data_IF_255940395189
#
_entry.id   IF_255940395189
#
_cell.length_a   1.000
_cell.length_b   1.000
_cell.length_c   1.000
_cell.angle_alpha   90.00
_cell.angle_beta   90.00
_cell.angle_gamma   90.00
#
_symmetry.space_group_name_H-M   'P 1'
#
loop_
_entity.id
_entity.type
_entity.pdbx_description
1 polymer ?
#
# COMPACT_ATOMS: atom_id res chain seq x y z
N UNK A 1 -8.45 -12.69 11.87
CA UNK A 1 -7.63 -12.85 10.54
C UNK A 1 -6.39 -13.42 11.36
N UNK A 2 -5.40 -14.72 10.50
CA UNK A 2 -4.28 -14.68 10.75
C UNK A 2 -3.18 -14.26 10.67
N UNK A 3 -2.06 -14.09 11.44
CA UNK A 3 -0.60 -13.49 10.98
C UNK A 3 -0.52 -13.87 9.60
N UNK A 4 -0.40 -14.79 9.40
CA UNK A 4 0.64 -14.91 7.61
C UNK A 4 -0.95 -14.33 6.54
N UNK A 5 -2.38 -14.41 6.98
CA UNK A 5 -3.02 -13.51 6.17
C UNK A 5 -2.78 -11.68 6.20
N UNK A 6 -2.69 -11.51 7.07
CA UNK A 6 -2.11 -10.13 7.65
C UNK A 6 -0.64 -9.58 6.90
N UNK A 7 -0.03 -10.55 6.89
CA UNK A 7 1.49 -10.57 6.53
C UNK A 7 1.36 -10.69 4.28
N UNK A 8 0.63 -11.80 3.90
CA UNK A 8 0.39 -12.01 2.66
C UNK A 8 -0.74 -10.34 1.93
N UNK A 9 -1.69 -9.59 2.51
CA UNK A 9 -2.07 -8.62 2.37
C UNK A 9 -1.28 -7.75 2.35
N UNK A 10 -0.53 -7.36 3.09
CA UNK A 10 0.90 -6.24 3.79
C UNK A 10 1.29 -6.38 2.23
N UNK A 11 1.93 -7.20 2.01
CA UNK A 11 2.85 -7.97 0.59
C UNK A 11 2.05 -7.16 -0.58
N UNK A 12 0.94 -7.49 -0.57
CA UNK A 12 -0.03 -6.90 -1.83
C UNK A 12 0.16 -5.73 -1.59
N UNK A 13 -0.61 -4.94 -0.55
CA UNK A 13 -0.32 -3.55 -0.85
C UNK A 13 0.70 -2.98 -1.22
N UNK A 14 2.13 -3.26 -0.97
CA UNK A 14 3.55 -2.90 -1.35
C UNK A 14 3.56 -3.36 -2.08
N UNK A 15 3.22 -4.03 -2.63
CA UNK A 15 3.51 -4.51 -4.31
C UNK A 15 2.64 -3.12 -4.99
N UNK A 16 1.71 -3.40 -4.34
CA UNK A 16 0.57 -2.28 -5.28
C UNK A 16 0.93 -1.14 -4.94
N UNK A 17 1.79 -0.15 -3.83
CA UNK A 17 2.42 1.17 -3.95
C UNK A 17 3.87 1.36 -4.89
N UNK A 18 4.54 0.13 -4.97
CA UNK A 18 5.18 0.49 -5.63
C UNK A 18 5.02 0.61 -7.42
N UNK A 19 3.86 -0.37 -7.75
CA UNK A 19 3.47 -0.30 -8.88
C UNK A 19 2.54 0.91 -9.43
N UNK A 20 1.67 1.63 -8.58
CA UNK A 20 1.68 2.84 -8.43
C UNK A 20 2.67 3.95 -8.16
N UNK A 21 3.74 3.72 -7.78
CA UNK A 21 5.02 4.67 -8.19
C UNK A 21 5.23 4.60 -8.91
N UNK A 22 6.14 3.34 -9.62
CA UNK A 22 6.49 3.22 -10.81
C UNK A 22 5.54 3.94 -11.89
N UNK A 23 4.02 3.64 -11.94
CA UNK A 23 2.98 4.04 -12.90
C UNK A 23 3.08 6.02 -12.90
N UNK A 24 3.13 6.29 -12.06
CA UNK A 24 3.41 7.87 -11.89
C UNK A 24 4.37 8.51 -12.28
N UNK A 25 5.72 7.85 -11.96
CA UNK A 25 6.80 8.09 -12.61
C UNK A 25 7.04 7.56 -14.28
N UNK A 26 6.43 6.59 -14.99
CA UNK A 26 6.60 5.97 -15.98
C UNK A 26 5.29 7.53 -16.67
N UNK A 27 4.28 8.49 -16.22
CA UNK A 27 2.62 9.08 -16.55
C UNK A 27 3.76 10.46 -16.58
N UNK A 28 4.94 10.82 -15.78
CA UNK A 28 5.43 12.10 -15.95
C UNK A 28 5.94 12.82 -17.16
N UNK A 29 6.36 11.83 -18.02
CA UNK A 29 6.75 12.93 -19.26
C UNK A 29 5.39 12.96 -20.63
N UNK A 30 4.47 12.04 -20.31
CA UNK A 30 2.89 11.39 -21.12
C UNK A 30 1.65 11.92 -20.84
N UNK A 31 1.84 12.19 -19.32
CA UNK A 31 0.08 11.50 -19.24
C UNK A 31 -0.26 13.19 -18.87
N UNK A 32 -1.83 12.85 -18.53
CA UNK A 32 -3.12 14.34 -18.84
C UNK A 32 -2.86 14.26 -16.76
N UNK A 33 -3.24 16.09 -16.92
CA UNK A 33 -3.36 16.24 -15.54
C UNK A 33 -4.53 15.15 -14.41
N UNK A 34 -5.43 14.90 -15.02
CA UNK A 34 -6.12 14.12 -14.97
C UNK A 34 -6.06 12.12 -14.19
N UNK A 35 -5.31 11.63 -15.32
CA UNK A 35 -4.57 10.48 -14.96
C UNK A 35 -3.70 10.88 -13.62
N UNK A 36 -3.00 11.80 -13.84
CA UNK A 36 -1.62 11.51 -12.61
C UNK A 36 -3.05 11.67 -11.25
N UNK A 37 -3.87 12.91 -11.16
CA UNK A 37 -4.67 12.93 -9.96
C UNK A 37 -5.21 10.92 -9.81
N UNK A 38 -5.88 10.47 -10.61
CA UNK A 38 -6.09 9.41 -10.29
C UNK A 38 -5.35 8.45 -9.93
N UNK A 39 -4.09 8.60 -10.35
CA UNK A 39 -3.04 7.43 -9.56
C UNK A 39 -2.36 7.72 -8.28
N UNK A 40 -2.41 9.22 -8.02
CA UNK A 40 -2.08 10.08 -6.41
C UNK A 40 -3.22 9.24 -6.04
N UNK A 41 -4.13 9.53 -6.43
CA UNK A 41 -5.34 9.38 -5.12
C UNK A 41 -5.18 7.75 -4.91
N UNK A 42 -5.06 6.95 -5.80
CA UNK A 42 -4.94 5.35 -5.64
C UNK A 42 -3.81 4.88 -4.80
N UNK A 43 -2.88 5.62 -4.97
CA UNK A 43 -1.69 5.50 -4.32
C UNK A 43 -1.30 5.93 -2.32
N UNK A 44 -2.42 7.12 -2.86
CA UNK A 44 -2.85 7.75 -1.00
C UNK A 44 -3.56 6.14 -0.24
N UNK A 45 -4.53 6.03 -1.47
CA UNK A 45 -5.26 4.71 -0.78
C UNK A 45 -4.07 3.47 -0.23
N UNK A 46 -3.57 3.18 -1.32
CA UNK A 46 -3.17 2.19 -1.24
C UNK A 46 -1.78 2.38 0.45
N UNK A 47 -1.25 3.34 0.13
CA UNK A 47 -0.23 3.86 1.75
C UNK A 47 -1.18 3.74 2.91
N UNK A 48 -2.32 3.83 3.01
CA UNK A 48 -3.14 4.14 4.06
C UNK A 48 -3.92 2.86 4.48
N UNK A 49 -3.98 1.67 2.90
CA UNK A 49 -4.21 0.24 3.49
C UNK A 49 -2.97 -0.11 4.05
N UNK A 50 -1.93 -0.16 3.33
CA UNK A 50 -0.47 -0.84 3.81
C UNK A 50 -0.29 -0.25 5.38
N UNK A 51 -0.28 1.01 6.04
CA UNK A 51 -0.47 1.18 7.02
C UNK A 51 -0.63 0.70 8.00
N UNK A 52 -2.16 0.58 7.86
CA UNK A 52 -3.34 -0.16 8.39
C UNK A 52 -2.42 -1.47 8.76
N UNK A 53 -2.51 -2.31 7.76
CA UNK A 53 -2.39 -3.92 7.92
C UNK A 53 -0.69 -3.89 8.85
N UNK A 54 0.25 -3.26 8.30
CA UNK A 54 1.13 -2.83 9.48
C UNK A 54 1.04 -2.38 10.37
N UNK A 55 0.46 -1.72 11.04
CA UNK A 55 -0.14 -1.13 12.74
C UNK A 55 -0.64 -2.97 12.96
N UNK A 56 -1.88 -3.59 12.39
CA UNK A 56 -2.72 -4.66 12.97
C UNK A 56 -1.53 -5.82 12.94
N UNK A 57 -0.42 -5.92 12.23
CA UNK A 57 0.69 -6.86 12.47
C UNK A 57 1.26 -7.00 13.91
N UNK A 58 2.00 -5.30 13.94
CA UNK A 58 2.56 -4.69 15.39
C UNK A 58 1.94 -5.31 16.12
N UNK A 59 0.55 -4.72 16.51
CA UNK A 59 -0.18 -4.98 17.44
C UNK A 59 -0.29 -6.38 18.12
N UNK A 60 -0.40 -7.00 16.91
CA UNK A 60 -0.82 -8.53 17.28
C UNK A 60 1.37 -9.31 17.54
N UNK A 61 1.90 -8.71 17.19
CA UNK A 61 3.17 -9.25 17.55
C UNK A 61 3.46 -9.00 19.14
N UNK A 62 2.93 -7.69 19.10
CA UNK A 62 2.85 -7.61 20.86
C UNK A 62 2.32 -8.32 21.96
N UNK A 63 1.31 -8.85 21.77
CA UNK A 63 0.02 -9.21 21.73
C UNK A 63 0.67 -10.96 22.10
N UNK A 64 1.47 -11.26 21.42
CA UNK A 64 2.08 -12.93 21.34
C UNK A 64 3.18 -13.45 21.89
N UNK A 65 3.85 -11.96 22.44
CA UNK A 65 4.99 -11.67 23.79
C UNK A 65 5.11 -11.70 25.25
N UNK A 66 3.81 -11.50 25.17
CA UNK A 66 3.14 -11.87 26.89
C UNK A 66 2.57 -13.24 27.20
#
# INVERSE_FOLDING_TARGET
MTIRYLAEELYRWTREVENLEKALAALAPTGTMEERNRLDQALRQAKQQQAHFRAVLESKKERTRI
#
